data_IF_659034315743
#
_entry.id   IF_659034315743
#
_cell.length_a   1.000
_cell.length_b   1.000
_cell.length_c   1.000
_cell.angle_alpha   90.00
_cell.angle_beta   90.00
_cell.angle_gamma   90.00
#
_symmetry.space_group_name_H-M   'P 1'
#
loop_
_entity.id
_entity.type
_entity.pdbx_description
1 polymer ?
#
# COMPACT_ATOMS: atom_id res chain seq x y z
N UNK A 1 14.48 -3.40 -12.93
CA UNK A 1 12.52 -3.67 -12.14
C UNK A 1 11.99 -2.50 -12.67
N UNK A 2 10.73 -2.80 -13.38
CA UNK A 2 9.73 -1.82 -14.07
C UNK A 2 8.37 -1.63 -13.51
N UNK A 3 7.90 -0.60 -13.33
CA UNK A 3 6.97 0.09 -12.32
C UNK A 3 5.79 0.49 -13.46
N UNK A 4 4.49 -0.30 -13.45
CA UNK A 4 3.48 0.30 -14.40
C UNK A 4 2.61 0.72 -13.43
N UNK A 5 2.04 2.12 -13.69
CA UNK A 5 0.88 2.64 -13.40
C UNK A 5 -0.25 3.24 -13.89
N UNK A 6 -1.14 3.47 -12.99
CA UNK A 6 -2.40 3.23 -14.02
C UNK A 6 -3.80 3.35 -12.82
N UNK A 7 -4.35 4.71 -13.38
CA UNK A 7 -5.27 5.05 -12.42
C UNK A 7 -6.98 3.62 -12.62
N UNK A 8 -7.38 3.11 -11.83
CA UNK A 8 -8.67 2.62 -12.04
C UNK A 8 -10.14 3.59 -11.75
N UNK A 9 -9.78 4.59 -11.08
CA UNK A 9 -10.96 5.63 -10.88
C UNK A 9 -11.83 5.31 -10.04
N UNK A 10 -11.60 4.26 -9.32
CA UNK A 10 -12.94 3.84 -8.57
C UNK A 10 -12.43 2.81 -7.35
N UNK A 11 -12.74 2.85 -6.19
CA UNK A 11 -12.28 1.91 -5.16
C UNK A 11 -12.82 0.72 -4.71
N UNK A 12 -13.22 0.28 -6.16
CA UNK A 12 -13.97 -1.41 -5.59
C UNK A 12 -13.55 -1.65 -7.62
N UNK A 13 -13.55 -3.18 -7.50
CA UNK A 13 -12.92 -3.98 -8.57
C UNK A 13 -14.17 -4.42 -9.70
N UNK A 14 -14.13 -4.23 -10.77
CA UNK A 14 -14.94 -4.98 -12.06
C UNK A 14 -14.34 -5.53 -12.97
N UNK A 15 -15.55 -5.77 -14.21
CA UNK A 15 -14.79 -6.78 -15.05
C UNK A 15 -13.56 -5.92 -16.05
N UNK A 16 -13.66 -4.56 -16.01
CA UNK A 16 -12.96 -3.71 -17.13
C UNK A 16 -11.18 -3.37 -16.19
N UNK A 17 -11.13 -3.84 -14.93
CA UNK A 17 -10.01 -3.46 -14.16
C UNK A 17 -10.01 -4.52 -14.34
N UNK A 18 -10.51 -5.72 -14.11
CA UNK A 18 -10.07 -6.94 -14.00
C UNK A 18 -9.18 -7.29 -15.43
N UNK A 19 -9.91 -7.18 -16.29
CA UNK A 19 -9.25 -7.32 -17.59
C UNK A 19 -7.88 -6.62 -18.20
N UNK A 20 -7.79 -5.66 -17.28
CA UNK A 20 -7.03 -4.85 -17.36
C UNK A 20 -5.75 -5.41 -16.42
N UNK A 21 -6.22 -5.89 -15.42
CA UNK A 21 -5.00 -6.87 -14.71
C UNK A 21 -4.63 -8.51 -15.14
N UNK A 22 -5.16 -8.64 -15.76
CA UNK A 22 -5.15 -10.06 -16.69
C UNK A 22 -4.05 -10.18 -17.86
N UNK A 23 -4.62 -8.70 -18.12
CA UNK A 23 -3.56 -8.18 -19.14
C UNK A 23 -1.55 -7.96 -18.43
N UNK A 24 -1.65 -6.99 -17.37
CA UNK A 24 -0.62 -7.21 -17.06
C UNK A 24 0.31 -8.10 -16.26
N UNK A 25 -0.51 -8.99 -15.97
CA UNK A 25 -0.10 -10.33 -15.51
C UNK A 25 0.49 -11.30 -16.60
N UNK A 26 -0.32 -11.22 -17.43
CA UNK A 26 0.00 -12.37 -18.79
C UNK A 26 1.16 -11.53 -19.36
N UNK A 27 1.64 -10.18 -19.24
CA UNK A 27 3.06 -10.10 -19.44
C UNK A 27 3.82 -9.40 -18.58
N UNK A 28 3.72 -10.69 -17.24
CA UNK A 28 4.66 -10.49 -16.35
C UNK A 28 4.87 -9.61 -15.39
N UNK A 29 3.76 -8.94 -15.24
CA UNK A 29 3.78 -8.12 -14.01
C UNK A 29 3.48 -9.22 -12.77
N UNK A 30 4.75 -9.33 -11.55
CA UNK A 30 4.62 -10.32 -10.67
C UNK A 30 3.84 -9.89 -9.54
N UNK A 31 3.47 -8.89 -9.12
CA UNK A 31 2.82 -8.18 -8.30
C UNK A 31 2.33 -7.13 -8.52
N UNK A 32 0.91 -6.92 -7.82
CA UNK A 32 -0.05 -5.44 -8.24
C UNK A 32 -0.02 -4.66 -6.79
N UNK A 33 0.09 -3.70 -6.43
CA UNK A 33 -0.08 -2.86 -5.62
C UNK A 33 -1.77 -2.53 -5.73
N UNK A 34 -2.63 -2.66 -5.00
CA UNK A 34 -4.15 -2.49 -5.13
C UNK A 34 -4.58 -1.09 -4.38
N UNK A 35 -3.98 0.18 -4.76
CA UNK A 35 -3.83 1.28 -3.75
C UNK A 35 -5.46 1.85 -3.98
N UNK A 36 -6.39 1.28 -3.48
CA UNK A 36 -8.02 1.73 -3.16
C UNK A 36 -8.92 0.83 -2.90
N UNK A 37 -8.81 1.20 -1.18
CA UNK A 37 -9.88 0.42 -0.74
C UNK A 37 -10.48 -1.41 -1.47
N UNK A 38 -11.30 -1.56 -2.02
CA UNK A 38 -12.10 -2.53 -2.66
C UNK A 38 -11.12 -3.04 -4.37
N UNK A 39 -10.41 -1.60 -4.41
CA UNK A 39 -10.28 -2.69 -6.09
C UNK A 39 -9.38 -3.64 -5.88
N UNK A 40 -8.49 -4.01 -5.01
CA UNK A 40 -7.85 -5.44 -4.35
C UNK A 40 -8.32 -6.66 -5.17
N UNK A 41 -10.18 -6.58 -5.41
CA UNK A 41 -10.52 -7.94 -5.68
C UNK A 41 -10.58 -7.99 -7.55
N UNK A 42 -10.38 -6.79 -8.05
CA UNK A 42 -9.84 -6.97 -9.21
C UNK A 42 -8.51 -8.16 -9.65
N UNK A 43 -7.98 -7.08 -8.78
CA UNK A 43 -6.00 -7.49 -9.54
C UNK A 43 -6.04 -8.98 -8.37
N UNK A 44 -6.95 -9.51 -7.34
CA UNK A 44 -6.59 -10.62 -6.94
C UNK A 44 -7.52 -11.91 -7.84
N UNK A 45 -8.48 -11.10 -8.21
CA UNK A 45 -9.33 -12.54 -9.40
C UNK A 45 -8.18 -12.54 -10.56
N UNK A 46 -7.27 -11.70 -11.10
CA UNK A 46 -6.73 -11.56 -12.28
C UNK A 46 -5.25 -12.15 -11.70
N UNK A 47 -4.76 -12.04 -10.39
CA UNK A 47 -3.50 -13.09 -9.83
C UNK A 47 -3.69 -14.83 -9.91
N UNK A 48 -4.70 -14.72 -8.98
CA UNK A 48 -4.78 -16.39 -9.09
C UNK A 48 -5.14 -16.78 -10.22
N UNK A 49 -5.47 -16.39 -11.18
CA UNK A 49 -5.57 -17.41 -12.68
C UNK A 49 -3.68 -17.58 -12.85
N UNK A 50 -2.83 -17.22 -12.93
CA UNK A 50 -1.69 -17.33 -13.50
C UNK A 50 -0.60 -17.37 -12.16
N UNK A 51 -0.99 -17.56 -10.77
CA UNK A 51 0.23 -17.36 -9.35
C UNK A 51 0.76 -15.71 -9.12
N UNK A 52 0.18 -15.29 -9.60
CA UNK A 52 0.25 -13.77 -9.66
C UNK A 52 0.37 -13.45 -7.84
N UNK A 53 0.52 -12.13 -7.37
CA UNK A 53 0.64 -11.58 -6.32
C UNK A 53 -0.03 -10.24 -5.94
N UNK A 54 -0.50 -9.89 -4.60
CA UNK A 54 -0.77 -8.77 -4.68
C UNK A 54 -0.47 -7.54 -3.05
N UNK A 55 -0.26 -6.77 -3.30
CA UNK A 55 -0.37 -5.95 -2.06
C UNK A 55 -1.79 -5.54 -2.03
N UNK A 56 -2.18 -5.53 -0.47
CA UNK A 56 -3.30 -4.51 -0.09
C UNK A 56 -2.85 -3.30 0.43
N UNK A 57 -4.36 -2.48 0.73
CA UNK A 57 -4.31 -1.02 1.60
C UNK A 57 -4.83 -0.98 2.69
N UNK A 58 -4.77 -0.01 3.63
CA UNK A 58 -5.59 0.53 4.28
C UNK A 58 -5.89 -0.31 5.79
N UNK A 59 -5.56 -1.57 5.60
CA UNK A 59 -6.04 -2.54 6.89
C UNK A 59 -5.43 -3.61 6.20
N UNK A 60 -4.88 -4.81 7.15
CA UNK A 60 -4.08 -6.02 6.69
C UNK A 60 -5.02 -6.72 6.33
N UNK A 61 -4.98 -6.81 4.98
CA UNK A 61 -5.76 -7.79 4.06
C UNK A 61 -5.52 -8.65 3.11
N UNK A 62 -4.85 -9.70 4.31
CA UNK A 62 -4.54 -10.84 3.65
C UNK A 62 -5.37 -11.94 3.57
N UNK A 63 -6.27 -11.67 5.15
CA UNK A 63 -7.16 -12.52 5.64
C UNK A 63 -8.66 -12.54 4.34
N UNK A 64 -8.79 -11.00 3.70
CA UNK A 64 -10.06 -11.26 2.54
C UNK A 64 -9.24 -11.39 1.54
N UNK A 65 -8.07 -11.27 0.93
CA UNK A 65 -8.21 -11.74 -0.87
C UNK A 65 -7.64 -13.04 -0.64
N UNK A 66 -6.15 -13.38 0.62
CA UNK A 66 -6.21 -15.05 0.54
C UNK A 66 -7.54 -16.10 0.67
N UNK A 67 -8.51 -14.95 1.55
CA UNK A 67 -9.55 -16.08 1.97
C UNK A 67 -10.41 -16.09 0.44
N UNK A 68 -10.86 -15.10 -0.60
CA UNK A 68 -11.20 -14.51 -1.63
C UNK A 68 -10.99 -15.30 -2.86
N UNK A 69 -8.93 -15.55 -3.19
CA UNK A 69 -8.35 -16.42 -4.30
C UNK A 69 -7.52 -17.04 -4.47
N UNK A 70 -7.35 -17.17 -3.21
CA UNK A 70 -6.01 -18.83 -3.08
C UNK A 70 -5.39 -18.14 -1.91
N UNK A 71 -5.08 -19.06 -0.54
CA UNK A 71 -3.70 -18.45 0.31
C UNK A 71 -2.51 -18.25 -0.30
N UNK A 72 -1.85 -17.31 0.37
CA UNK A 72 -0.40 -16.29 -0.04
C UNK A 72 -0.54 -16.08 -0.89
N UNK A 73 -1.58 -15.57 -1.77
CA UNK A 73 -1.63 -14.49 -2.66
C UNK A 73 -1.22 -12.92 -2.71
N UNK A 74 -1.29 -12.86 -1.45
CA UNK A 74 -1.32 -11.10 -0.31
C UNK A 74 0.21 -11.51 0.14
N UNK A 75 1.39 -10.53 -0.30
CA UNK A 75 2.90 -9.89 -0.22
C UNK A 75 2.34 -9.73 1.00
N UNK A 76 1.48 -8.48 1.20
CA UNK A 76 1.63 -7.23 2.44
C UNK A 76 0.62 -6.59 2.08
N UNK A 77 0.21 -5.42 3.29
CA UNK A 77 -0.57 -4.46 2.93
C UNK A 77 0.19 -3.38 3.33
N UNK A 78 -0.23 -2.23 2.65
CA UNK A 78 0.15 -0.62 2.99
C UNK A 78 -1.00 -0.47 3.75
N UNK A 79 -0.56 -0.23 5.35
CA UNK A 79 -1.83 0.02 6.40
C UNK A 79 -1.56 1.50 6.77
N UNK A 80 -2.95 2.03 6.85
CA UNK A 80 -3.18 2.95 7.97
C UNK A 80 -3.23 2.99 9.79
N UNK A 81 -2.37 3.73 10.52
CA UNK A 81 -2.29 3.64 12.02
C UNK A 81 -3.56 3.95 11.99
N UNK A 82 -5.19 3.63 11.70
CA UNK A 82 -6.44 4.04 12.07
C UNK A 82 -6.27 4.00 13.68
N UNK A 83 -6.26 3.01 14.18
CA UNK A 83 -6.12 2.65 16.01
C UNK A 83 -5.53 4.04 16.81
N UNK A 84 -4.66 4.29 15.90
CA UNK A 84 -3.63 5.24 16.39
C UNK A 84 -4.06 7.10 16.17
N UNK A 85 -4.53 6.64 15.33
CA UNK A 85 -5.39 8.39 14.78
C UNK A 85 -6.54 8.35 15.89
N UNK A 86 -7.21 7.65 15.63
CA UNK A 86 -8.62 7.83 16.49
C UNK A 86 -7.62 8.05 17.81
N UNK A 87 -6.99 7.21 18.77
CA UNK A 87 -6.83 7.61 19.71
C UNK A 87 -5.75 9.07 19.84
N UNK A 88 -5.21 9.40 19.10
CA UNK A 88 -4.54 10.74 18.93
C UNK A 88 -5.46 11.86 19.10
N UNK A 89 -6.67 11.78 18.10
CA UNK A 89 -7.99 13.06 18.24
C UNK A 89 -8.75 12.38 19.24
N UNK A 90 -9.42 11.52 19.75
CA UNK A 90 -9.68 11.15 21.11
C UNK A 90 -8.98 12.40 22.87
N UNK A 91 -7.56 11.75 22.65
CA UNK A 91 -6.51 12.28 23.75
C UNK A 91 -6.89 13.55 23.27
N UNK A 92 -6.51 14.42 22.61
CA UNK A 92 -6.73 15.61 22.14
C UNK A 92 -8.04 16.35 22.66
N UNK A 93 -9.90 15.80 22.08
CA UNK A 93 -10.78 16.30 22.65
C UNK A 93 -10.77 16.02 24.11
N UNK A 94 -9.85 15.07 24.86
CA UNK A 94 -10.25 15.40 26.03
C UNK A 94 -9.20 16.22 27.24
N UNK A 95 -8.05 16.05 26.38
CA UNK A 95 -7.20 17.20 27.24
C UNK A 95 -7.83 19.08 26.45
N UNK A 96 -8.75 18.82 25.71
CA UNK A 96 -9.44 20.36 25.30
C UNK A 96 -8.31 21.22 24.38
N UNK A 97 -7.51 20.41 23.56
CA UNK A 97 -7.02 20.46 22.35
C UNK A 97 -7.07 20.32 20.73
N UNK A 98 -8.43 19.65 21.11
CA UNK A 98 -8.69 19.17 19.15
C UNK A 98 -9.27 20.45 19.18
N UNK A 99 -8.23 20.35 17.51
CA UNK A 99 -8.39 21.44 16.60
C UNK A 99 -9.24 21.11 15.16
N UNK A 100 -10.93 21.27 15.25
CA UNK A 100 -11.74 21.05 13.91
C UNK A 100 -11.25 21.91 12.94
N UNK A 101 -11.44 21.42 11.81
CA UNK A 101 -11.18 22.09 10.57
C UNK A 101 -9.88 21.74 10.09
N UNK A 102 -8.69 21.01 10.61
CA UNK A 102 -7.61 20.77 10.91
C UNK A 102 -7.42 19.14 9.51
N UNK A 103 -6.49 19.55 9.09
CA UNK A 103 -5.63 18.81 8.12
C UNK A 103 -4.52 18.22 8.31
N UNK A 104 -3.92 17.28 8.73
CA UNK A 104 -3.12 16.56 9.25
C UNK A 104 -2.43 15.14 7.72
N UNK A 105 -0.78 15.59 8.15
CA UNK A 105 0.11 14.68 7.18
C UNK A 105 0.34 13.71 8.13
N UNK A 106 0.00 12.38 8.37
CA UNK A 106 0.70 11.45 9.42
C UNK A 106 1.49 10.57 8.85
N UNK A 107 2.66 10.44 9.43
CA UNK A 107 3.59 9.27 8.99
C UNK A 107 4.21 8.71 10.12
N UNK A 108 5.13 8.68 10.04
CA UNK A 108 6.72 7.94 11.00
C UNK A 108 6.41 8.85 12.25
N UNK A 109 6.40 8.44 13.30
CA UNK A 109 6.27 8.92 14.47
C UNK A 109 7.74 8.68 16.16
N UNK A 110 8.36 7.69 14.92
CA UNK A 110 9.75 6.95 15.75
C UNK A 110 10.06 5.87 14.90
N UNK A 111 11.03 4.97 15.70
CA UNK A 111 12.30 4.22 14.81
C UNK A 111 11.04 2.75 14.91
N UNK A 112 9.99 2.62 15.57
CA UNK A 112 9.36 1.41 16.07
C UNK A 112 8.25 1.13 15.21
N UNK A 113 8.10 0.51 14.19
CA UNK A 113 7.10 0.32 12.71
C UNK A 113 5.92 0.44 13.50
N UNK A 114 5.43 -0.37 14.32
CA UNK A 114 4.40 -0.45 15.00
C UNK A 114 3.75 0.90 15.32
N UNK A 115 4.44 1.85 16.01
CA UNK A 115 3.84 3.32 16.79
C UNK A 115 3.56 4.15 15.69
N UNK A 116 3.95 3.53 14.35
CA UNK A 116 3.82 4.65 13.22
C UNK A 116 1.72 4.77 12.42
N UNK A 117 1.77 5.98 12.22
CA UNK A 117 0.32 5.81 11.45
C UNK A 117 0.36 5.31 9.80
N UNK A 118 2.01 4.83 9.15
CA UNK A 118 1.56 3.91 7.84
C UNK A 118 2.70 3.02 8.51
N UNK A 119 1.89 1.34 8.21
CA UNK A 119 3.01 0.22 8.77
C UNK A 119 2.52 -0.71 6.99
N UNK A 120 3.86 -1.71 7.39
CA UNK A 120 3.12 -2.71 6.64
C UNK A 120 2.14 -3.47 7.83
N UNK A 121 1.53 -4.89 7.05
CA UNK A 121 0.95 -5.57 7.22
C UNK A 121 2.00 -6.40 8.42
N UNK A 122 0.97 -7.00 9.80
CA UNK A 122 2.01 -7.82 10.33
C UNK A 122 2.21 -9.67 9.57
N UNK A 123 1.08 -9.70 8.50
CA UNK A 123 0.78 -10.89 7.82
C UNK A 123 1.51 -10.69 6.70
N UNK A 124 2.80 -9.83 6.70
CA UNK A 124 3.82 -9.38 5.54
C UNK A 124 4.73 -10.69 5.26
N UNK A 125 4.32 -11.34 4.00
CA UNK A 125 5.69 -12.29 3.39
C UNK A 125 6.74 -11.90 3.38
N UNK A 126 7.45 -12.17 4.51
CA UNK A 126 9.03 -11.84 4.03
C UNK A 126 9.85 -12.68 3.35
N UNK A 127 10.80 -12.39 2.70
CA UNK A 127 11.81 -13.49 1.94
C UNK A 127 12.99 -13.37 1.73
N UNK A 128 13.60 -14.15 1.11
CA UNK A 128 15.34 -13.26 0.99
C UNK A 128 15.94 -12.37 0.17
N UNK A 129 16.43 -11.44 1.15
CA UNK A 129 17.20 -10.64 0.54
C UNK A 129 16.05 -9.23 1.14
N UNK A 130 15.08 -9.84 1.90
CA UNK A 130 14.37 -8.21 2.75
C UNK A 130 13.58 -8.76 3.86
N UNK A 131 14.17 -9.11 4.95
CA UNK A 131 14.08 -9.39 6.43
C UNK A 131 13.11 -8.55 7.01
N UNK A 132 12.17 -8.78 8.04
CA UNK A 132 11.77 -7.90 8.91
C UNK A 132 12.63 -7.00 9.64
N UNK A 133 14.17 -7.18 10.22
CA UNK A 133 14.99 -6.66 10.72
C UNK A 133 15.42 -5.73 9.23
N UNK A 134 15.57 -5.67 8.19
CA UNK A 134 15.91 -5.01 7.18
C UNK A 134 14.65 -3.91 6.99
N UNK A 135 13.15 -4.12 6.78
CA UNK A 135 12.45 -3.17 7.14
C UNK A 135 12.25 -2.10 8.37
N UNK A 136 12.84 -2.84 9.49
CA UNK A 136 12.77 -2.24 10.59
C UNK A 136 14.01 -0.92 10.64
N UNK A 137 15.34 -1.73 10.08
CA UNK A 137 16.24 -0.75 9.52
C UNK A 137 15.65 0.53 8.43
N UNK A 138 14.94 0.08 7.48
CA UNK A 138 14.67 1.32 6.82
C UNK A 138 13.54 1.92 7.51
N UNK A 139 12.77 1.89 8.40
CA UNK A 139 11.83 2.61 9.20
C UNK A 139 12.63 3.88 10.06
N UNK A 140 13.84 3.10 10.23
CA UNK A 140 14.50 4.19 11.20
C UNK A 140 15.60 4.92 10.49
N UNK A 141 16.02 4.52 9.24
CA UNK A 141 16.66 5.28 8.26
C UNK A 141 15.61 6.68 7.92
N UNK A 142 14.55 6.38 7.36
CA UNK A 142 12.99 7.31 7.34
C UNK A 142 12.88 8.25 8.22
N UNK A 143 12.87 7.89 10.21
CA UNK A 143 12.48 8.50 10.44
C UNK A 143 13.92 9.43 10.84
N UNK A 144 15.28 9.02 10.94
CA UNK A 144 15.80 9.96 11.13
C UNK A 144 16.33 11.23 9.65
N UNK A 145 15.71 10.85 8.73
CA UNK A 145 15.26 11.93 7.66
C UNK A 145 16.83 11.09 6.50
N UNK A 146 17.16 10.06 6.52
CA UNK A 146 18.40 10.04 5.75
C UNK A 146 17.59 9.59 4.61
N UNK A 147 16.35 8.84 4.26
CA UNK A 147 15.66 8.40 3.68
C UNK A 147 14.30 9.30 3.25
N UNK A 148 14.08 10.17 2.20
CA UNK A 148 12.51 11.39 2.16
C UNK A 148 11.92 10.07 1.42
N UNK A 149 10.97 10.63 1.55
CA UNK A 149 9.30 10.23 0.59
C UNK A 149 8.39 11.33 0.18
N UNK A 150 8.39 11.96 -0.92
CA UNK A 150 7.76 12.78 -1.27
C UNK A 150 6.25 12.52 -1.16
N UNK A 151 5.51 13.82 -0.55
CA UNK A 151 4.32 13.82 -0.56
C UNK A 151 3.89 14.73 -1.88
N UNK A 152 4.15 15.33 -2.48
CA UNK A 152 3.73 15.94 -3.56
C UNK A 152 2.61 14.92 -4.98
N UNK A 153 1.86 15.70 -4.92
CA UNK A 153 0.38 15.24 -5.92
C UNK A 153 0.39 15.98 -7.52
N UNK A 154 1.08 16.74 -7.37
CA UNK A 154 1.10 17.78 -8.46
C UNK A 154 2.49 17.47 -10.09
N UNK A 155 3.26 16.62 -9.35
CA UNK A 155 3.92 15.90 -10.47
C UNK A 155 4.15 14.74 -10.42
N UNK A 156 4.51 14.04 -11.35
CA UNK A 156 4.86 12.66 -11.81
C UNK A 156 6.12 12.30 -10.65
N UNK A 157 6.68 11.37 -10.24
CA UNK A 157 7.82 11.21 -9.09
C UNK A 157 8.87 11.06 -10.52
N UNK A 158 10.30 12.19 -10.12
CA UNK A 158 11.48 12.24 -11.12
C UNK A 158 11.97 10.61 -10.35
N UNK A 159 12.28 9.51 -11.18
CA UNK A 159 13.27 8.39 -10.11
C UNK A 159 13.88 8.12 -11.65
N UNK A 160 15.09 7.36 -11.23
CA UNK A 160 16.23 7.34 -12.16
C UNK A 160 16.73 5.55 -11.66
N UNK A 161 15.82 5.11 -10.34
CA UNK A 161 16.67 3.45 -9.94
C UNK A 161 15.45 2.55 -10.94
N UNK A 162 14.36 3.17 -11.43
CA UNK A 162 13.29 2.05 -11.54
C UNK A 162 13.05 2.52 -13.17
N UNK A 163 12.26 2.17 -14.12
CA UNK A 163 11.55 2.46 -15.04
C UNK A 163 10.29 2.94 -14.44
N UNK A 164 9.50 3.91 -14.93
CA UNK A 164 7.81 3.70 -14.82
C UNK A 164 7.08 3.91 -15.99
N UNK A 165 6.58 3.26 -16.06
CA UNK A 165 4.76 3.44 -16.92
C UNK A 165 3.65 3.88 -17.10
N UNK A 166 3.81 4.77 -17.18
CA UNK A 166 2.54 5.48 -16.92
C UNK A 166 1.30 5.41 -17.83
N UNK A 167 0.38 4.74 -17.45
CA UNK A 167 -0.63 4.12 -18.60
C UNK A 167 -1.71 5.21 -18.54
N UNK A 168 -2.17 5.91 -17.90
CA UNK A 168 -3.46 6.92 -17.61
C UNK A 168 -3.97 6.43 -16.54
N UNK A 169 -5.23 6.52 -17.38
CA UNK A 169 -7.00 5.77 -16.49
C UNK A 169 -7.10 4.44 -17.46
N UNK A 170 -7.70 3.00 -16.17
CA UNK A 170 -8.50 2.23 -17.13
C UNK A 170 -9.92 3.16 -17.45
N UNK A 171 -10.52 3.93 -16.91
CA UNK A 171 -11.64 4.54 -17.28
C UNK A 171 -11.78 6.04 -17.70
#
# INVERSE_FOLDING_TARGET
>A
MEIKYVYGNQFYGDADITAYMDTWYANGTEIVFACGGGIFTSAGEAAAKVGGKVIGVDVDQAANIDGMFGEGITVTSAMKGLAATVNAELTAVTEGKFEGGKVENLGLVGEDPEANFVQIAPSTQFADGFTQDDYKALVAKMFAGEITVSNAIDAEPAVTAVAVDYQGNIK
#
